data_IF_653908911816
#
_entry.id   IF_653908911816
#
_cell.length_a   1.000
_cell.length_b   1.000
_cell.length_c   1.000
_cell.angle_alpha   90.00
_cell.angle_beta   90.00
_cell.angle_gamma   90.00
#
_symmetry.space_group_name_H-M   'P 1'
#
loop_
_entity.id
_entity.type
_entity.pdbx_description
1 polymer ?
#
# COMPACT_ATOMS: atom_id res chain seq x y z
N UNK A 1 -5.06 18.75 -3.37
CA UNK A 1 -5.29 19.77 -3.27
C UNK A 1 -6.94 19.63 -4.27
N UNK A 2 -7.29 20.48 -4.71
CA UNK A 2 -8.32 21.45 -4.36
C UNK A 2 -9.13 20.66 -5.59
N UNK A 3 -8.53 19.68 -6.63
CA UNK A 3 -9.16 19.56 -7.67
C UNK A 3 -9.09 17.60 -7.57
N UNK A 4 -8.49 17.18 -6.58
CA UNK A 4 -8.07 15.80 -6.32
C UNK A 4 -9.71 14.98 -5.95
N UNK A 5 -10.47 14.10 -6.45
CA UNK A 5 -11.40 12.85 -6.82
C UNK A 5 -11.27 12.00 -6.41
N UNK A 6 -11.50 11.00 -5.06
CA UNK A 6 -11.38 9.70 -4.66
C UNK A 6 -13.06 9.19 -5.03
N UNK A 7 -12.83 7.98 -5.94
CA UNK A 7 -14.17 7.20 -5.91
C UNK A 7 -14.09 5.67 -5.32
N UNK A 8 -14.37 5.53 -4.59
CA UNK A 8 -14.87 4.43 -4.32
C UNK A 8 -15.55 3.42 -5.09
N UNK A 9 -14.96 2.01 -5.56
CA UNK A 9 -15.46 1.08 -6.70
C UNK A 9 -16.05 0.08 -5.78
N UNK A 10 -16.93 -0.36 -6.04
CA UNK A 10 -18.43 -1.40 -5.59
C UNK A 10 -17.29 -2.30 -4.84
N UNK A 11 -18.09 -2.59 -3.76
CA UNK A 11 -17.38 -3.66 -2.53
C UNK A 11 -17.54 -5.20 -3.53
N UNK A 12 -16.66 -5.92 -3.60
CA UNK A 12 -17.03 -7.67 -3.61
C UNK A 12 -16.26 -8.31 -3.24
N UNK A 13 -15.57 -8.31 -2.03
CA UNK A 13 -15.46 -9.18 -1.28
C UNK A 13 -16.51 -9.27 -0.30
N UNK A 14 -16.17 -10.50 0.79
CA UNK A 14 -17.66 -10.87 1.29
C UNK A 14 -17.25 -9.91 3.01
N UNK A 15 -18.14 -9.00 2.92
CA UNK A 15 -17.94 -8.03 4.28
C UNK A 15 -17.64 -8.64 5.48
N UNK A 16 -17.99 -10.00 5.78
CA UNK A 16 -17.74 -10.83 6.92
C UNK A 16 -16.05 -11.50 6.71
N UNK A 17 -15.57 -11.56 6.01
CA UNK A 17 -14.12 -11.96 6.01
C UNK A 17 -13.14 -10.83 6.57
N UNK A 18 -12.03 -11.35 7.17
CA UNK A 18 -11.01 -10.83 7.88
C UNK A 18 -9.79 -9.98 7.19
N UNK A 19 -9.87 -10.12 5.51
CA UNK A 19 -9.63 -9.80 4.81
C UNK A 19 -9.94 -9.50 3.75
N UNK A 20 -9.90 -8.22 3.30
CA UNK A 20 -10.57 -7.36 1.98
C UNK A 20 -9.99 -6.91 1.35
N UNK A 21 -10.27 -6.09 0.27
CA UNK A 21 -9.26 -5.23 -0.78
C UNK A 21 -10.71 -4.38 -1.34
N UNK A 22 -10.34 -3.37 -1.08
CA UNK A 22 -11.06 -1.68 -1.29
C UNK A 22 -10.49 -1.24 -2.59
N UNK A 23 -10.87 -1.16 -3.27
CA UNK A 23 -10.87 -0.41 -4.75
C UNK A 23 -10.65 0.95 -4.61
N UNK A 24 -10.49 1.90 -5.18
CA UNK A 24 -10.62 3.15 -5.95
C UNK A 24 -10.03 3.40 -6.44
N UNK A 25 -10.97 4.86 -7.23
CA UNK A 25 -10.08 5.68 -8.16
C UNK A 25 -9.55 7.07 -7.83
N UNK A 26 -8.47 7.42 -7.88
CA UNK A 26 -8.13 8.68 -7.58
C UNK A 26 -7.97 9.55 -8.84
N UNK A 27 -8.85 10.84 -9.08
CA UNK A 27 -8.79 11.49 -10.13
C UNK A 27 -8.46 13.11 -9.87
N UNK A 28 -7.32 13.26 -10.69
CA UNK A 28 -7.00 15.30 -10.57
C UNK A 28 -7.20 15.39 -11.85
N UNK A 29 -7.65 16.99 -11.86
CA UNK A 29 -8.25 17.55 -12.76
C UNK A 29 -7.42 17.59 -14.22
N UNK A 30 -5.89 17.40 -14.11
CA UNK A 30 -5.30 17.14 -15.32
C UNK A 30 -4.86 16.05 -15.64
N UNK A 31 -5.13 14.72 -14.91
CA UNK A 31 -4.63 13.55 -14.76
C UNK A 31 -5.49 12.58 -15.00
N UNK A 32 -4.91 11.51 -15.85
CA UNK A 32 -5.71 9.77 -16.01
C UNK A 32 -6.01 9.96 -14.58
N UNK A 33 -7.21 8.98 -14.06
CA UNK A 33 -7.33 8.63 -13.18
C UNK A 33 -6.27 7.13 -12.64
N UNK A 34 -6.19 7.22 -11.42
CA UNK A 34 -4.89 6.28 -11.34
C UNK A 34 -5.81 5.26 -9.96
N UNK A 35 -5.93 3.98 -10.32
CA UNK A 35 -6.38 3.05 -9.76
C UNK A 35 -5.53 2.47 -8.41
N UNK A 36 -6.01 2.55 -6.91
CA UNK A 36 -5.24 2.57 -6.06
C UNK A 36 -6.06 1.50 -4.90
N UNK A 37 -5.63 0.33 -4.78
CA UNK A 37 -6.39 -0.44 -3.77
C UNK A 37 -5.99 -0.73 -2.55
N UNK A 38 -6.39 -1.45 -1.56
CA UNK A 38 -6.29 -0.88 -0.24
C UNK A 38 -6.33 -2.31 0.20
N UNK A 39 -5.45 -2.81 0.91
CA UNK A 39 -5.47 -4.40 1.82
C UNK A 39 -5.75 -4.36 3.14
N UNK A 40 -7.09 -4.53 3.39
CA UNK A 40 -7.42 -4.21 4.83
C UNK A 40 -6.98 -5.77 5.53
N UNK A 41 -7.17 -5.84 7.08
CA UNK A 41 -7.02 -6.53 7.29
C UNK A 41 -8.15 -5.97 9.02
N UNK A 42 -8.49 -7.12 9.78
CA UNK A 42 -9.38 -6.96 10.80
C UNK A 42 -8.43 -7.66 11.89
N UNK A 43 -8.27 -6.28 12.69
CA UNK A 43 -7.63 -6.44 13.79
C UNK A 43 -8.31 -6.84 15.05
N UNK A 44 -8.13 -8.04 16.34
CA UNK A 44 -9.45 -8.04 17.26
C UNK A 44 -9.16 -6.22 17.89
N UNK A 45 -8.15 -6.08 17.90
CA UNK A 45 -7.28 -4.73 19.27
C UNK A 45 -8.40 -3.77 18.08
N UNK A 46 -7.75 -3.20 17.40
CA UNK A 46 -7.86 -1.85 16.61
C UNK A 46 -8.89 -1.73 15.67
N UNK A 47 -9.41 -2.88 15.11
CA UNK A 47 -10.53 -3.07 13.93
C UNK A 47 -9.95 -3.27 12.97
N UNK A 48 -10.41 -2.43 11.74
CA UNK A 48 -10.19 -2.50 10.49
C UNK A 48 -8.94 -1.85 10.30
N UNK A 49 -7.38 -2.10 9.86
CA UNK A 49 -6.18 -1.00 9.81
C UNK A 49 -5.70 -2.06 8.13
N UNK A 50 -5.20 -0.68 7.46
CA UNK A 50 -4.95 -1.25 5.93
C UNK A 50 -3.42 -1.49 6.09
N UNK A 51 -2.81 -2.75 5.70
CA UNK A 51 -1.67 -3.22 5.41
C UNK A 51 -0.75 -3.46 4.25
N UNK A 52 -1.62 -2.70 3.51
CA UNK A 52 -0.62 -2.64 1.93
C UNK A 52 -1.80 -1.66 0.89
N UNK A 53 -0.94 -1.80 0.12
CA UNK A 53 -1.55 -0.46 -1.09
C UNK A 53 -1.12 -1.27 -2.03
N UNK A 54 -1.75 -1.14 -3.65
CA UNK A 54 -1.60 -1.48 -4.84
C UNK A 54 -1.99 -0.17 -5.78
N UNK A 55 -0.88 0.41 -6.06
CA UNK A 55 -0.90 1.72 -6.93
C UNK A 55 0.07 1.44 -8.19
N UNK A 56 -1.29 1.80 -9.27
CA UNK A 56 -0.89 0.85 -10.57
C UNK A 56 0.20 -0.64 -10.71
N UNK A 57 -1.01 -1.32 -10.25
CA UNK A 57 -0.52 -2.69 -9.95
C UNK A 57 0.75 -3.01 -9.17
N UNK A 58 1.40 -2.14 -8.55
CA UNK A 58 2.08 -2.24 -7.47
C UNK A 58 1.97 -2.42 -5.97
N UNK A 59 2.09 -3.82 -5.46
CA UNK A 59 1.43 -3.43 -3.61
C UNK A 59 3.09 -3.12 -2.91
N UNK A 60 2.78 -2.15 -2.23
CA UNK A 60 3.65 -1.09 -1.86
C UNK A 60 4.65 -1.80 -1.01
N UNK A 61 3.73 -2.25 -0.10
CA UNK A 61 4.22 -2.89 1.53
C UNK A 61 5.13 -4.19 0.95
N UNK A 62 4.17 -4.53 -0.12
CA UNK A 62 5.25 -5.99 -0.60
C UNK A 62 6.40 -6.24 -0.83
N UNK A 63 6.45 -5.20 -1.76
CA UNK A 63 7.71 -5.19 -2.48
C UNK A 63 8.51 -4.00 -1.56
N UNK A 64 8.63 -3.61 -1.18
CA UNK A 64 9.47 -3.03 -0.02
C UNK A 64 10.14 -4.24 1.08
N UNK A 65 8.71 -4.98 1.17
CA UNK A 65 9.61 -5.89 2.01
C UNK A 65 10.24 -7.10 1.48
N UNK A 66 10.07 -7.22 0.46
CA UNK A 66 11.18 -7.54 -0.43
C UNK A 66 12.60 -7.32 -0.74
N UNK A 67 12.31 -6.31 -1.01
CA UNK A 67 13.57 -5.18 -0.95
C UNK A 67 14.56 -5.17 0.35
N UNK A 68 13.91 -5.06 1.31
CA UNK A 68 14.68 -5.41 2.50
C UNK A 68 14.80 -6.52 2.81
N UNK A 69 14.08 -7.44 2.76
CA UNK A 69 14.82 -8.71 2.49
C UNK A 69 16.19 -9.33 1.76
N UNK A 70 16.52 -8.44 0.94
CA UNK A 70 17.27 -8.85 -0.21
C UNK A 70 18.32 -7.81 0.66
N UNK A 71 18.53 -6.92 0.80
CA UNK A 71 19.39 -5.95 1.56
C UNK A 71 19.68 -6.69 2.92
N UNK A 72 18.85 -6.81 3.62
CA UNK A 72 19.43 -8.02 4.67
C UNK A 72 20.34 -9.20 4.76
N UNK A 73 19.88 -9.73 3.25
CA UNK A 73 20.68 -11.02 2.86
C UNK A 73 22.27 -10.45 2.26
N UNK A 74 22.12 -9.37 1.63
CA UNK A 74 23.21 -9.02 1.45
C UNK A 74 24.48 -7.92 1.69
N UNK A 75 24.07 -7.59 2.67
CA UNK A 75 24.59 -6.33 3.79
C UNK A 75 24.47 -6.22 5.25
N UNK A 76 23.76 -7.33 5.49
CA UNK A 76 22.78 -7.38 6.98
C UNK A 76 22.33 -6.45 7.42
N UNK A 77 21.56 -6.24 8.77
CA UNK A 77 20.73 -4.59 9.09
C UNK A 77 21.63 -3.50 8.79
N UNK A 78 23.42 -3.47 8.90
CA UNK A 78 24.03 -1.94 9.11
C UNK A 78 23.41 -1.54 7.83
N UNK A 79 23.78 -2.49 7.07
CA UNK A 79 23.29 -1.91 4.83
C UNK A 79 22.16 -2.08 5.04
N UNK A 80 20.94 -2.29 5.66
CA UNK A 80 19.49 -1.75 5.60
C UNK A 80 19.59 -0.87 5.87
N UNK A 81 19.98 -0.24 6.87
CA UNK A 81 19.89 1.13 8.16
C UNK A 81 20.42 2.28 7.61
N UNK A 82 22.04 1.44 6.56
CA UNK A 82 21.99 2.51 5.60
C UNK A 82 21.66 2.89 4.02
N UNK A 83 21.02 2.05 3.74
CA UNK A 83 20.20 2.35 2.39
C UNK A 83 18.76 2.87 2.83
N UNK A 84 18.25 2.93 3.89
CA UNK A 84 17.16 3.69 4.70
C UNK A 84 17.73 5.03 4.63
N UNK A 85 18.78 5.12 5.34
CA UNK A 85 19.13 6.70 5.16
C UNK A 85 19.61 7.39 4.18
N UNK A 86 20.11 6.50 3.62
CA UNK A 86 20.80 7.65 1.57
C UNK A 86 19.05 8.00 0.99
N UNK A 87 17.51 6.92 1.39
CA UNK A 87 16.52 7.18 0.56
C UNK A 87 16.06 8.77 1.55
N UNK A 88 16.36 8.74 2.82
CA UNK A 88 15.62 9.82 3.32
C UNK A 88 16.28 10.94 3.12
N UNK A 89 17.65 11.38 2.55
CA UNK A 89 18.03 12.81 1.94
C UNK A 89 17.96 12.67 0.65
#
# INVERSE_FOLDING_TARGET
TQNTTIKLLPFRDNPNADDVVVRSLITQSNGQPVGVDYRLEKDPQQGWRIYDMNVEGIWLIQNYRNQFAQQIEQSGIDGLIKALNQRNQ
#
